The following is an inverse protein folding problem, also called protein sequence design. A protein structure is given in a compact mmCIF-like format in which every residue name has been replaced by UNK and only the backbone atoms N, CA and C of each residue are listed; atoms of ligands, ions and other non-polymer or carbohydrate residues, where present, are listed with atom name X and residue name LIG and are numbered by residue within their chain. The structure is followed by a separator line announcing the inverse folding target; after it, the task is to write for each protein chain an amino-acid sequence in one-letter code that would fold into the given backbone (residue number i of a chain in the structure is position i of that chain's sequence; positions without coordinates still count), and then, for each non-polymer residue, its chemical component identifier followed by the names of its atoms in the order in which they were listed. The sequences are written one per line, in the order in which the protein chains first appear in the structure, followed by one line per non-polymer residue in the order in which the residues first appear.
data_IF_009880369047
#
_entry.id   IF_009880369047
#
_cell.length_a   1.000
_cell.length_b   1.000
_cell.length_c   1.000
_cell.angle_alpha   90.00
_cell.angle_beta   90.00
_cell.angle_gamma   90.00
#
_symmetry.space_group_name_H-M   'P 1'
#
loop_
_entity.id
_entity.type
_entity.pdbx_description
1 polymer ?
#
# COMPACT_ATOMS: atom_id res chain seq x y z
N UNK A 1 3.17 -8.12 -18.07
CA UNK A 1 2.60 -7.53 -17.11
C UNK A 1 2.03 -5.61 -17.27
N UNK A 2 1.58 -5.29 -17.64
CA UNK A 2 1.30 -3.70 -17.84
C UNK A 2 1.32 -3.07 -17.00
N UNK A 3 1.16 -1.82 -17.79
CA UNK A 3 2.17 -0.60 -17.16
C UNK A 3 0.65 -0.15 -16.10
N UNK A 4 -0.92 -0.69 -16.52
CA UNK A 4 -1.87 -0.14 -15.54
C UNK A 4 -1.97 -0.98 -14.45
N UNK A 5 -1.42 -2.64 -14.49
CA UNK A 5 -1.57 -3.13 -13.42
C UNK A 5 -0.85 -2.33 -12.33
N UNK A 6 0.21 -1.83 -12.27
CA UNK A 6 1.35 -1.85 -11.67
C UNK A 6 0.66 -0.56 -10.77
N UNK A 7 0.00 0.74 -12.08
CA UNK A 7 -0.66 2.20 -11.41
C UNK A 7 -1.66 1.65 -10.53
N UNK A 8 -2.81 0.57 -10.94
CA UNK A 8 -3.53 0.26 -10.09
C UNK A 8 -3.06 -0.17 -8.35
N UNK A 9 -2.28 -1.34 -8.55
CA UNK A 9 -1.08 -1.28 -7.23
C UNK A 9 -1.31 -0.32 -6.21
N UNK A 10 -0.23 0.38 -7.11
CA UNK A 10 -0.27 1.90 -6.28
C UNK A 10 -0.83 3.02 -5.97
N UNK A 11 -2.06 2.48 -6.52
CA UNK A 11 -2.97 3.37 -6.40
C UNK A 11 -3.79 2.85 -4.62
N UNK A 12 -4.11 1.29 -4.95
CA UNK A 12 -4.79 1.19 -4.21
C UNK A 12 -4.15 0.49 -2.75
N UNK A 13 -2.85 0.73 -2.74
CA UNK A 13 -1.83 0.63 -1.85
C UNK A 13 -1.52 2.42 -0.86
N UNK A 14 -1.87 2.95 -2.10
CA UNK A 14 -1.88 4.48 -1.14
C UNK A 14 -3.44 4.69 -0.79
N UNK A 15 -4.17 4.30 -0.95
CA UNK A 15 -5.54 4.35 -0.71
C UNK A 15 -5.83 3.61 0.63
N UNK A 16 -4.91 2.56 1.09
CA UNK A 16 -4.97 1.62 1.62
C UNK A 16 -4.06 2.19 2.88
N UNK A 17 -3.03 2.83 2.75
CA UNK A 17 -2.44 3.89 3.86
C UNK A 17 -2.92 4.73 3.82
N UNK A 18 -3.94 5.26 3.44
CA UNK A 18 -5.13 6.56 4.08
C UNK A 18 -4.50 7.78 3.90
N UNK A 19 -3.83 7.72 2.60
CA UNK A 19 -3.23 9.08 2.15
C UNK A 19 -3.78 9.20 0.81
N UNK A 20 -3.73 10.86 0.68
CA UNK A 20 -4.47 11.50 -0.37
C UNK A 20 -3.59 11.60 -1.90
N UNK A 21 -3.20 11.72 -2.52
CA UNK A 21 -2.21 11.64 -3.72
C UNK A 21 -1.60 13.13 -3.74
N UNK A 22 -2.03 14.33 -2.56
CA UNK A 22 -1.22 15.59 -2.35
C UNK A 22 -0.91 15.02 -0.62
N UNK A 23 -0.98 14.41 -0.39
CA UNK A 23 -0.19 14.01 0.99
C UNK A 23 1.17 12.88 0.45
N UNK A 24 0.40 12.00 -0.22
CA UNK A 24 1.54 11.09 -0.72
C UNK A 24 3.00 12.08 -1.70
N UNK A 25 2.53 13.04 -2.58
CA UNK A 25 3.32 13.39 -3.79
C UNK A 25 4.25 14.71 -2.54
N UNK A 26 3.69 15.37 -1.49
CA UNK A 26 4.16 15.70 -0.78
C UNK A 26 5.26 15.00 0.63
N UNK A 27 5.27 14.31 0.84
CA UNK A 27 5.91 13.35 1.78
C UNK A 27 6.97 12.37 0.79
N UNK A 28 6.90 12.72 -0.54
CA UNK A 28 8.04 11.77 -1.16
C UNK A 28 8.46 13.39 -2.15
N UNK A 29 8.40 14.70 -1.54
CA UNK A 29 8.56 15.72 -2.46
C UNK A 29 8.64 15.55 -3.87
N UNK A 30 7.39 14.90 -4.28
CA UNK A 30 7.00 15.15 -5.60
C UNK A 30 5.75 16.32 -5.98
N UNK A 31 5.77 16.53 -7.38
CA UNK A 31 4.43 17.12 -7.67
C UNK A 31 2.82 16.10 -7.83
N UNK A 32 2.23 16.96 -7.29
CA UNK A 32 0.44 16.39 -6.92
C UNK A 32 0.09 15.65 -8.32
N UNK A 33 0.82 15.78 -9.94
CA UNK A 33 0.15 16.02 -11.09
C UNK A 33 1.35 14.32 -10.91
N UNK A 34 2.38 14.18 -10.93
CA UNK A 34 3.38 13.26 -10.92
C UNK A 34 2.52 12.22 -10.57
N UNK A 35 2.08 11.96 -9.11
CA UNK A 35 1.53 10.76 -8.38
C UNK A 35 -0.02 10.66 -9.45
N UNK A 36 -0.49 11.16 -9.75
CA UNK A 36 -1.73 11.13 -10.81
C UNK A 36 -1.67 10.58 -12.28
N UNK A 37 -0.81 11.11 -12.83
CA UNK A 37 0.17 10.75 -14.20
C UNK A 37 0.52 8.70 -13.86
N UNK A 38 0.88 8.87 -12.85
CA UNK A 38 1.49 7.52 -12.72
C UNK A 38 0.29 6.44 -12.30
N UNK A 39 -0.65 6.61 -11.37
CA UNK A 39 -1.77 6.12 -11.16
C UNK A 39 -3.01 5.63 -12.07
N UNK A 40 -2.63 7.18 -13.02
CA UNK A 40 -3.43 6.60 -14.26
C UNK A 40 -2.94 6.04 -15.58
N UNK A 41 -1.69 5.74 -15.33
CA UNK A 41 -0.88 5.05 -15.96
C UNK A 41 -0.37 5.43 -17.28
N UNK A 42 -0.79 7.00 -16.88
CA UNK A 42 0.03 7.91 -18.11
C UNK A 42 1.41 8.23 -18.40
N UNK A 43 1.63 8.21 -16.94
CA UNK A 43 3.69 7.85 -16.89
C UNK A 43 4.25 6.53 -15.76
N UNK A 44 5.49 6.11 -16.52
CA UNK A 44 6.04 5.22 -16.30
C UNK A 44 7.00 5.28 -14.48
N UNK A 45 6.03 4.35 -13.49
CA UNK A 45 7.65 4.72 -11.97
C UNK A 45 8.25 4.61 -12.64
N UNK A 46 9.24 5.38 -12.08
CA UNK A 46 10.88 5.10 -12.00
C UNK A 46 10.99 4.34 -10.53
N UNK A 47 12.54 3.79 -10.90
CA UNK A 47 12.54 2.33 -10.04
C UNK A 47 12.56 3.08 -8.48
N UNK A 48 13.53 4.43 -8.48
CA UNK A 48 14.05 5.21 -7.40
C UNK A 48 12.20 5.49 -6.86
N UNK A 49 11.50 6.18 -7.23
CA UNK A 49 10.08 6.48 -7.08
C UNK A 49 9.42 5.05 -6.65
N UNK A 50 9.39 3.91 -7.37
CA UNK A 50 8.86 3.21 -6.66
C UNK A 50 9.29 2.29 -5.39
N UNK A 51 10.37 2.24 -5.18
CA UNK A 51 11.05 1.71 -3.87
C UNK A 51 10.42 3.02 -2.67
N UNK A 52 10.59 4.29 -3.02
CA UNK A 52 10.00 5.29 -1.92
C UNK A 52 8.37 4.96 -1.86
N UNK A 53 7.89 5.01 -2.82
CA UNK A 53 6.16 4.43 -2.71
C UNK A 53 5.42 3.56 -1.47
N UNK A 54 6.41 2.23 -2.51
CA UNK A 54 6.55 0.90 -1.34
C UNK A 54 6.51 1.01 -0.30
N UNK A 55 7.73 1.78 -0.08
CA UNK A 55 8.21 2.05 1.87
C UNK A 55 6.99 3.38 2.23
N UNK A 56 6.54 4.06 1.38
CA UNK A 56 5.57 5.32 2.22
C UNK A 56 4.10 4.59 2.26
N UNK A 57 3.68 3.66 1.51
CA UNK A 57 2.59 2.99 1.39
C UNK A 57 2.57 1.88 2.50
N UNK A 58 3.81 1.40 2.54
CA UNK A 58 4.11 -0.69 3.65
C UNK A 58 3.67 -1.48 3.10
N UNK A 59 3.90 -1.54 1.83
CA UNK A 59 3.96 -2.46 1.03
C UNK A 59 5.36 -3.33 0.40
N UNK A 60 5.47 -4.22 -0.40
CA UNK A 60 6.74 -4.58 -1.01
C UNK A 60 6.63 -4.45 -1.92
N UNK A 61 7.71 -4.10 -3.00
CA UNK A 61 8.41 -3.80 -4.31
C UNK A 61 7.47 -4.84 -5.20
N UNK A 62 8.13 -5.86 -4.61
CA UNK A 62 7.05 -7.42 -5.43
C UNK A 62 6.22 -7.47 -5.49
N UNK A 63 5.20 -6.96 -4.58
CA UNK A 63 3.88 -6.39 -5.03
C UNK A 63 3.15 -5.64 -5.02
N UNK A 64 3.51 -4.98 -5.33
CA UNK A 64 3.59 -3.60 -6.76
C UNK A 64 3.84 -4.19 -8.07
N UNK A 65 5.20 -4.81 -8.22
CA UNK A 65 5.43 -5.60 -9.85
C UNK A 65 4.55 -6.47 -10.10
N UNK A 66 4.87 -7.08 -9.37
CA UNK A 66 4.24 -8.84 -9.43
C UNK A 66 2.94 -9.17 -9.12
N UNK A 67 2.55 -8.43 -8.31
CA UNK A 67 1.00 -8.90 -7.64
C UNK A 67 1.41 -10.21 -6.27
N UNK A 68 2.71 -10.24 -6.32
CA UNK A 68 2.64 -11.82 -5.37
C UNK A 68 2.94 -11.51 -4.16
N UNK A 69 2.46 -12.04 -3.06
CA UNK A 69 2.71 -12.39 -2.12
C UNK A 69 3.67 -12.88 -1.25
N UNK A 70 4.72 -12.65 -0.54
CA UNK A 70 5.87 -13.51 -0.19
C UNK A 70 5.24 -14.82 0.73
N UNK A 71 4.78 -15.81 -0.14
CA UNK A 71 4.37 -16.97 0.88
C UNK A 71 5.04 -17.69 2.43
N UNK A 72 6.35 -17.52 2.26
CA UNK A 72 6.88 -17.98 3.63
C UNK A 72 6.72 -17.03 4.21
N UNK A 73 5.88 -15.74 4.16
CA UNK A 73 5.86 -15.11 5.44
C UNK A 73 3.75 -15.21 5.49
N UNK A 74 3.57 -16.40 5.14
CA UNK A 74 2.31 -16.54 5.06
C UNK A 74 2.15 -17.64 6.22
N UNK A 75 1.91 -17.51 7.41
CA UNK A 75 1.40 -18.80 9.03
C UNK A 75 -0.13 -19.31 7.95
N UNK A 76 0.05 -20.40 9.14
CA UNK A 76 -1.18 -20.60 9.38
C UNK A 76 -1.95 -19.61 9.87
N UNK A 77 -1.68 -18.93 10.62
CA UNK A 77 -2.63 -17.92 11.90
C UNK A 77 -2.62 -16.92 10.93
N UNK A 78 -2.33 -16.50 9.66
CA UNK A 78 -2.79 -15.66 8.65
C UNK A 78 -3.60 -16.02 8.04
N UNK A 79 -3.29 -17.03 7.38
CA UNK A 79 -4.61 -18.14 6.43
C UNK A 79 -6.09 -18.25 7.49
N UNK A 80 -5.89 -18.42 8.85
CA UNK A 80 -7.11 -18.82 9.86
C UNK A 80 -7.65 -16.79 9.77
N UNK A 81 -6.53 -16.13 9.78
CA UNK A 81 -7.85 -14.74 9.55
C UNK A 81 -7.87 -14.41 8.88
N UNK A 82 -7.04 -14.80 7.45
CA UNK A 82 -8.20 -14.30 6.23
C UNK A 82 -9.34 -15.09 5.71
N UNK A 83 -9.58 -16.02 6.42
CA UNK A 83 -10.72 -16.67 6.15
C UNK A 83 -12.36 -16.02 6.63
N UNK A 84 -11.82 -16.00 8.09
CA UNK A 84 -12.41 -15.22 9.29
C UNK A 84 -12.81 -13.81 8.13
N UNK A 85 -11.83 -12.89 8.30
CA UNK A 85 -12.18 -11.86 7.34
C UNK A 85 -13.07 -11.82 6.08
N UNK A 86 -12.89 -12.74 5.23
CA UNK A 86 -14.06 -13.24 4.11
C UNK A 86 -15.38 -13.56 4.73
N UNK A 87 -15.59 -13.96 5.51
CA UNK A 87 -17.13 -14.33 6.17
C UNK A 87 -17.77 -13.03 6.61
N UNK A 88 -17.02 -11.89 7.28
CA UNK A 88 -17.45 -10.59 8.15
C UNK A 88 -17.93 -9.59 7.01
N UNK A 89 -19.34 -8.81 7.48
CA UNK A 89 -19.79 -7.90 7.03
C UNK A 89 -18.60 -6.90 6.28
N UNK A 90 -18.83 -6.20 5.57
CA UNK A 90 -17.60 -4.68 4.51
C UNK A 90 -17.52 -3.68 5.58
N UNK A 91 -18.66 -3.46 6.47
CA UNK A 91 -18.07 -2.68 7.31
C UNK A 91 -17.14 -2.76 8.65
N UNK A 92 -17.59 -4.22 8.72
CA UNK A 92 -16.52 -4.69 9.94
C UNK A 92 -15.07 -4.83 9.61
N UNK A 93 -14.75 -5.12 8.22
CA UNK A 93 -13.89 -5.19 7.50
C UNK A 93 -13.34 -3.75 7.39
N UNK A 94 -13.78 -3.02 7.39
CA UNK A 94 -13.11 -1.55 6.72
C UNK A 94 -12.71 -0.81 8.81
N UNK A 95 -13.27 -1.12 9.70
CA UNK A 95 -13.67 -1.02 10.81
C UNK A 95 -11.99 -1.52 11.70
N UNK A 96 -11.57 -2.77 10.99
CA UNK A 96 -9.97 -3.46 11.37
C UNK A 96 -8.88 -3.07 10.90
N UNK A 97 -9.13 -2.65 8.78
CA UNK A 97 -8.76 -2.14 8.71
C UNK A 97 -7.96 -0.55 8.84
N UNK A 98 -8.55 -0.19 9.61
CA UNK A 98 -8.85 1.25 10.30
C UNK A 98 -7.84 0.92 11.65
N UNK A 99 -8.34 -0.03 12.55
CA UNK A 99 -7.38 -0.38 13.47
C UNK A 99 -5.99 -0.59 13.03
N UNK A 100 -6.19 -1.67 12.62
CA UNK A 100 -4.48 -1.49 11.59
C UNK A 100 -3.68 -0.86 11.38
N UNK A 101 -4.38 -0.12 10.64
CA UNK A 101 -3.78 1.47 10.36
C UNK A 101 -2.93 2.15 11.52
N UNK A 102 -3.86 2.43 12.55
CA UNK A 102 -3.33 2.85 13.30
C UNK A 102 -2.07 2.34 14.05
N UNK A 103 -2.04 0.95 14.41
CA UNK A 103 -0.96 0.46 15.01
C UNK A 103 -0.17 0.55 14.38
N UNK A 104 0.29 0.38 12.58
CA UNK A 104 1.21 0.89 12.05
C UNK A 104 1.80 1.87 12.48
N UNK A 105 0.72 2.97 12.58
CA UNK A 105 1.04 4.07 13.22
C UNK A 105 2.08 4.70 14.14
N UNK A 106 1.70 3.67 15.47
CA UNK A 106 2.35 3.72 16.56
C UNK A 106 3.66 2.94 16.90
N UNK A 107 3.49 2.24 15.84
CA UNK A 107 5.18 1.35 15.60
C UNK A 107 6.45 2.50 15.30
N UNK A 108 5.64 3.13 14.13
CA UNK A 108 6.77 4.47 13.81
C UNK A 108 7.28 5.24 14.57
N UNK A 109 7.04 5.14 16.02
CA UNK A 109 7.56 6.64 16.51
C UNK A 109 8.54 6.24 17.79
N UNK A 110 9.35 4.91 17.69
CA UNK A 110 9.94 4.18 18.82
C UNK A 110 11.16 4.66 18.49
N UNK A 111 11.57 4.64 16.72
CA UNK A 111 12.99 4.24 16.41
C UNK A 111 13.81 5.84 16.16
N UNK A 112 13.21 6.88 16.64
CA UNK A 112 14.23 7.75 16.78
C UNK A 112 14.85 8.30 18.27
N UNK A 113 15.64 7.85 18.76
CA UNK A 113 17.22 8.56 19.65
C UNK A 113 18.32 7.96 19.13
#
# INVERSE_FOLDING_TARGET
MSKLEIANRLRSAREMAGLSQGQAAKRLELHRPTISEIEAGRRSVKSDELLKLANLYGVEVSWIIEGKINEDKIDQSILAAARELSSMKNEDIEALINTIKMIKASEGKDGKS
#
